data_IF_315343529171
#
_entry.id   IF_315343529171
#
_cell.length_a   1.000
_cell.length_b   1.000
_cell.length_c   1.000
_cell.angle_alpha   90.00
_cell.angle_beta   90.00
_cell.angle_gamma   90.00
#
_symmetry.space_group_name_H-M   'P 1'
#
loop_
_entity.id
_entity.type
_entity.pdbx_description
1 polymer ?
#
# COMPACT_ATOMS: atom_id res chain seq x y z
N UNK A 1 1.61 6.22 24.74
CA UNK A 1 0.31 5.99 25.41
C UNK A 1 0.66 4.99 26.17
N UNK A 2 -0.44 5.62 27.67
CA UNK A 2 -0.58 3.88 28.43
C UNK A 2 -1.38 2.71 27.71
N UNK A 3 -0.86 1.64 28.42
CA UNK A 3 -1.43 0.40 27.74
C UNK A 3 -2.32 0.46 28.53
N UNK A 4 -3.58 0.92 28.90
CA UNK A 4 -4.88 0.84 29.90
C UNK A 4 -5.42 1.61 28.79
N UNK A 5 -5.09 3.01 28.27
CA UNK A 5 -6.13 3.30 27.57
C UNK A 5 -5.63 3.20 25.90
N UNK A 6 -4.89 2.16 25.75
CA UNK A 6 -4.76 1.45 24.50
C UNK A 6 -5.99 0.02 24.36
N UNK A 7 -5.98 -0.36 25.67
CA UNK A 7 -6.74 -1.37 25.32
C UNK A 7 -8.33 -1.20 25.34
N UNK A 8 -8.58 -0.08 26.49
CA UNK A 8 -10.21 0.37 25.70
C UNK A 8 -10.24 1.36 24.41
N UNK A 9 -9.18 1.75 23.90
CA UNK A 9 -9.50 2.39 22.66
C UNK A 9 -10.15 0.89 21.31
N UNK A 10 -9.10 -0.24 21.58
CA UNK A 10 -9.15 -1.27 21.20
C UNK A 10 -10.69 -1.79 21.05
N UNK A 11 -11.02 -2.31 22.16
CA UNK A 11 -12.60 -2.67 22.68
C UNK A 11 -13.17 -1.35 21.89
N UNK A 12 -13.64 -0.47 22.17
CA UNK A 12 -14.39 0.55 21.67
C UNK A 12 -14.50 0.76 20.56
N UNK A 13 -13.31 0.56 19.35
CA UNK A 13 -13.53 0.09 18.29
C UNK A 13 -14.08 -1.10 17.72
N UNK A 14 -13.65 -1.99 18.05
CA UNK A 14 -14.42 -3.64 18.37
C UNK A 14 -15.73 -3.62 17.92
N UNK A 15 -16.44 -2.43 19.06
CA UNK A 15 -17.58 -2.61 19.35
C UNK A 15 -18.28 -0.67 18.00
N UNK A 16 -17.71 -0.93 17.15
CA UNK A 16 -18.19 0.03 15.75
C UNK A 16 -17.82 1.86 16.22
N UNK A 17 -17.38 1.88 17.48
CA UNK A 17 -17.11 3.43 17.57
C UNK A 17 -16.28 4.01 16.86
N UNK A 18 -16.26 4.40 15.92
CA UNK A 18 -15.76 5.79 15.03
C UNK A 18 -14.82 6.47 15.62
N UNK A 19 -15.01 7.17 16.96
CA UNK A 19 -14.57 8.37 17.29
C UNK A 19 -13.23 7.00 18.09
N UNK A 20 -13.43 6.30 18.51
CA UNK A 20 -12.03 5.49 19.35
C UNK A 20 -11.37 4.93 18.01
N UNK A 21 -12.10 4.59 16.86
CA UNK A 21 -11.17 4.16 15.39
C UNK A 21 -10.48 5.36 14.98
N UNK A 22 -11.13 6.37 15.00
CA UNK A 22 -10.07 7.57 14.26
C UNK A 22 -9.51 7.67 15.14
N UNK A 23 -9.16 8.04 16.55
CA UNK A 23 -8.24 7.96 17.80
C UNK A 23 -6.97 7.28 17.40
N UNK A 24 -7.60 5.57 17.18
CA UNK A 24 -6.52 5.09 16.80
C UNK A 24 -5.65 5.12 15.74
N UNK A 25 -6.38 5.57 14.69
CA UNK A 25 -5.26 5.77 13.86
C UNK A 25 -4.36 7.08 13.83
N UNK A 26 -5.05 8.52 14.22
CA UNK A 26 -4.45 9.49 14.64
C UNK A 26 -2.97 9.16 15.92
N UNK A 27 -3.32 7.99 16.57
CA UNK A 27 -2.16 7.98 17.53
C UNK A 27 -1.05 6.90 16.71
N UNK A 28 -1.43 6.18 16.09
CA UNK A 28 -0.78 5.26 15.33
C UNK A 28 -0.03 5.91 13.72
N UNK A 29 -0.54 7.06 13.43
CA UNK A 29 -0.06 7.22 12.51
C UNK A 29 1.02 7.62 12.49
N UNK A 30 1.69 7.96 13.01
CA UNK A 30 3.60 8.82 13.27
C UNK A 30 4.61 7.78 12.83
N UNK A 31 3.75 6.40 13.80
CA UNK A 31 4.56 5.42 14.01
C UNK A 31 4.61 4.65 12.11
N UNK A 32 3.08 4.12 11.73
CA UNK A 32 3.49 3.83 10.57
C UNK A 32 3.49 4.55 9.63
N UNK A 33 3.60 5.83 9.40
CA UNK A 33 4.52 6.91 8.02
C UNK A 33 5.62 6.47 8.63
N UNK A 34 6.29 6.49 9.70
CA UNK A 34 7.66 6.32 9.71
C UNK A 34 8.15 5.32 9.18
N UNK A 35 7.45 3.86 9.48
CA UNK A 35 7.76 2.35 8.89
C UNK A 35 7.72 2.69 7.44
N UNK A 36 6.67 2.94 6.73
CA UNK A 36 6.65 2.99 5.59
C UNK A 36 7.46 3.95 4.84
N UNK A 37 7.97 5.35 5.24
CA UNK A 37 9.06 5.85 4.66
C UNK A 37 10.35 5.04 4.93
N UNK A 38 10.82 4.25 5.42
CA UNK A 38 11.62 3.42 5.98
C UNK A 38 11.94 2.41 5.01
N UNK A 39 10.50 1.44 5.09
CA UNK A 39 10.51 0.50 3.48
C UNK A 39 9.17 0.74 2.33
N UNK A 40 9.87 1.74 2.02
CA UNK A 40 8.95 2.32 0.91
C UNK A 40 9.47 1.69 -0.56
N UNK A 41 8.40 0.87 -0.55
CA UNK A 41 8.23 0.30 -2.50
C UNK A 41 8.39 1.60 -3.63
N UNK A 42 8.77 1.43 -4.57
CA UNK A 42 9.36 2.33 -5.23
C UNK A 42 8.44 2.84 -6.26
N UNK A 43 7.09 2.06 -6.61
CA UNK A 43 5.94 2.33 -7.41
C UNK A 43 4.32 2.78 -6.66
N UNK A 44 4.64 2.27 -5.20
CA UNK A 44 3.50 2.56 -3.82
C UNK A 44 3.43 4.36 -3.66
N UNK A 45 2.63 4.80 -3.34
CA UNK A 45 2.28 6.19 -2.65
C UNK A 45 2.66 5.55 -1.36
N UNK A 46 2.91 6.76 -0.34
CA UNK A 46 3.62 6.78 0.40
C UNK A 46 1.78 6.17 2.08
N UNK A 47 0.80 7.18 0.99
CA UNK A 47 -0.76 7.38 1.63
C UNK A 47 -1.46 6.06 1.18
N UNK A 48 -1.56 5.68 0.21
CA UNK A 48 -1.92 4.33 -0.30
C UNK A 48 -1.21 3.06 0.87
N UNK A 49 0.33 3.26 0.78
CA UNK A 49 0.54 1.94 1.47
C UNK A 49 -0.08 2.38 3.27
N UNK A 50 0.13 3.15 3.65
CA UNK A 50 -0.34 3.56 4.73
C UNK A 50 -1.78 3.49 5.14
N UNK A 51 -2.55 3.76 4.30
CA UNK A 51 -4.00 3.40 4.05
C UNK A 51 -4.31 1.46 4.36
N UNK A 52 -3.76 0.97 3.43
CA UNK A 52 -3.61 -0.93 3.46
C UNK A 52 -2.86 -1.19 4.79
N UNK A 53 -2.35 -0.77 5.68
CA UNK A 53 -1.46 -1.01 6.68
C UNK A 53 -2.95 -0.82 7.51
N UNK A 54 -3.53 0.32 7.57
CA UNK A 54 -4.82 0.89 8.35
C UNK A 54 -5.77 -0.29 8.05
N UNK A 55 -5.98 -0.85 7.19
CA UNK A 55 -7.54 -1.52 6.74
C UNK A 55 -7.12 -3.62 7.14
N UNK A 56 -5.59 -3.52 7.10
CA UNK A 56 -4.91 -4.84 7.92
C UNK A 56 -5.10 -4.96 9.53
N UNK A 57 -4.96 -3.78 10.23
CA UNK A 57 -4.95 -3.29 11.56
C UNK A 57 -6.41 -3.80 12.15
N UNK A 58 -7.07 -2.75 11.26
CA UNK A 58 -8.67 -2.78 11.60
C UNK A 58 -9.05 -4.69 11.33
N UNK A 59 -9.23 -5.32 9.98
CA UNK A 59 -9.48 -6.42 9.69
C UNK A 59 -8.58 -7.44 11.02
N UNK A 60 -7.42 -7.02 12.16
CA UNK A 60 -7.25 -8.60 12.80
C UNK A 60 -7.20 -7.66 14.06
N UNK A 61 -7.76 -6.33 14.36
CA UNK A 61 -7.90 -5.71 15.72
C UNK A 61 -8.38 -6.67 16.72
N UNK A 62 -9.37 -7.72 16.03
CA UNK A 62 -9.97 -8.42 17.18
C UNK A 62 -8.60 -9.72 17.53
N UNK A 63 -7.78 -9.53 16.87
CA UNK A 63 -6.44 -10.39 17.33
C UNK A 63 -5.55 -10.11 18.42
N UNK A 64 -5.53 -8.26 18.38
CA UNK A 64 -4.47 -7.86 19.62
C UNK A 64 -5.17 -8.57 21.17
N UNK A 65 -4.13 -8.99 21.85
CA UNK A 65 -4.43 -9.80 23.08
C UNK A 65 -3.77 -9.13 24.03
N UNK A 66 -3.20 -7.55 24.06
CA UNK A 66 -2.65 -6.73 25.33
C UNK A 66 -1.68 -7.05 25.61
N UNK A 67 -1.03 -8.17 25.41
CA UNK A 67 0.12 -8.62 26.10
C UNK A 67 1.33 -7.98 25.68
N UNK A 68 1.59 -7.10 24.41
CA UNK A 68 2.25 -6.59 24.07
C UNK A 68 1.86 -5.02 23.29
N UNK A 69 2.55 -3.77 23.83
CA UNK A 69 2.04 -2.41 23.42
C UNK A 69 1.52 -2.59 22.00
N UNK A 70 0.58 -2.22 21.84
CA UNK A 70 -0.55 -1.93 20.56
C UNK A 70 0.86 -1.14 19.29
N UNK A 71 1.40 -0.66 20.23
CA UNK A 71 2.39 -0.05 18.76
C UNK A 71 3.66 -0.83 17.92
N UNK A 72 3.51 -1.89 19.04
CA UNK A 72 4.56 -3.52 18.59
C UNK A 72 3.80 -4.13 17.97
N UNK A 73 2.51 -4.40 18.19
CA UNK A 73 1.42 -5.17 17.63
C UNK A 73 1.54 -4.62 15.78
N UNK A 74 0.72 -3.22 15.79
CA UNK A 74 0.90 -2.43 14.72
C UNK A 74 2.10 -2.30 13.95
N UNK A 75 3.37 -2.49 14.78
CA UNK A 75 4.69 -2.09 13.75
C UNK A 75 4.80 -3.58 12.38
N UNK A 76 4.38 -4.72 13.35
CA UNK A 76 4.62 -6.10 12.95
C UNK A 76 3.97 -5.45 11.36
N UNK A 77 2.46 -5.19 11.55
CA UNK A 77 1.64 -5.66 10.40
C UNK A 77 2.49 -4.40 9.47
N UNK A 78 2.83 -3.44 10.08
CA UNK A 78 3.49 -2.39 8.67
C UNK A 78 4.54 -2.80 8.32
N UNK A 79 5.81 -3.45 9.14
CA UNK A 79 7.01 -3.57 8.09
C UNK A 79 6.26 -5.19 7.04
N UNK A 80 5.76 -5.96 7.94
CA UNK A 80 5.14 -6.94 6.76
C UNK A 80 4.71 -6.69 5.54
N UNK A 81 3.61 -5.41 5.88
CA UNK A 81 2.60 -4.98 4.69
C UNK A 81 3.95 -4.57 3.82
N UNK A 82 4.65 -3.64 4.01
CA UNK A 82 5.82 -3.45 3.72
C UNK A 82 6.79 -3.90 2.63
N UNK A 83 7.06 -4.94 3.61
CA UNK A 83 8.06 -5.70 2.86
C UNK A 83 7.59 -6.60 1.82
N UNK A 84 5.70 -7.70 1.78
CA UNK A 84 5.60 -8.20 1.03
C UNK A 84 4.95 -7.44 -0.66
N UNK A 85 4.85 -5.98 0.05
CA UNK A 85 4.62 -4.72 -1.19
C UNK A 85 5.52 -4.86 -2.01
N UNK A 86 6.79 -4.57 -1.73
CA UNK A 86 8.49 -4.61 -2.35
C UNK A 86 8.06 -5.71 -3.25
N UNK A 87 8.65 -6.84 -2.71
CA UNK A 87 8.01 -7.88 -3.17
C UNK A 87 7.26 -8.41 -4.51
N UNK A 88 5.97 -7.81 -4.02
CA UNK A 88 4.49 -7.86 -5.23
C UNK A 88 5.33 -7.39 -6.28
N UNK A 89 6.39 -5.90 -6.39
CA UNK A 89 6.81 -5.13 -7.35
C UNK A 89 7.32 -5.88 -7.81
N UNK A 90 8.72 -6.49 -7.30
CA UNK A 90 9.76 -7.24 -8.18
C UNK A 90 9.31 -8.34 -9.08
N UNK A 91 7.84 -9.26 -8.62
CA UNK A 91 7.58 -10.52 -9.30
C UNK A 91 6.57 -10.02 -9.99
N UNK A 92 5.90 -8.93 -10.13
CA UNK A 92 5.16 -8.49 -10.92
C UNK A 92 5.19 -6.56 -11.64
N UNK A 93 6.70 -6.45 -12.09
CA UNK A 93 6.80 -5.14 -12.43
C UNK A 93 5.56 -4.40 -13.37
N UNK A 94 5.14 -3.37 -12.43
CA UNK A 94 4.25 -2.50 -13.83
C UNK A 94 4.96 -1.44 -14.14
N UNK A 95 4.60 -1.27 -16.03
CA UNK A 95 5.72 -0.62 -16.59
C UNK A 95 5.10 0.71 -16.35
N UNK A 96 5.38 1.70 -16.06
CA UNK A 96 4.50 3.18 -16.12
C UNK A 96 5.03 3.90 -17.12
N UNK A 97 4.64 4.06 -18.37
CA UNK A 97 5.36 5.30 -19.29
C UNK A 97 6.43 6.51 -18.24
N UNK A 98 5.76 7.03 -17.50
CA UNK A 98 7.19 7.64 -16.80
C UNK A 98 8.61 7.02 -16.29
N UNK A 99 8.57 5.66 -16.10
CA UNK A 99 9.69 5.10 -15.80
C UNK A 99 10.19 4.64 -16.79
N UNK A 100 10.40 5.07 -18.21
CA UNK A 100 10.44 4.66 -19.43
C UNK A 100 11.42 6.15 -19.68
N UNK A 101 12.92 5.57 -20.44
CA UNK A 101 13.65 6.56 -20.67
C UNK A 101 13.41 7.75 -21.93
N UNK A 102 13.44 8.75 -22.46
CA UNK A 102 13.08 9.55 -23.64
C UNK A 102 13.10 8.42 -24.70
N UNK A 103 13.93 7.80 -24.72
CA UNK A 103 14.30 6.81 -26.01
C UNK A 103 13.63 5.35 -26.42
N UNK A 104 13.06 4.71 -25.08
CA UNK A 104 12.17 4.26 -24.41
C UNK A 104 10.31 4.69 -25.05
N UNK A 105 10.45 5.75 -24.06
CA UNK A 105 9.08 6.87 -24.89
C UNK A 105 8.90 6.54 -26.27
N UNK A 106 9.64 7.28 -26.67
CA UNK A 106 9.77 7.40 -28.56
C UNK A 106 9.75 6.07 -29.15
N UNK A 107 10.53 5.11 -28.70
CA UNK A 107 10.09 3.47 -29.27
C UNK A 107 8.50 3.33 -29.43
N UNK A 108 7.99 3.29 -28.03
CA UNK A 108 6.70 3.37 -27.61
C UNK A 108 5.30 4.03 -28.54
N UNK A 109 5.65 5.38 -28.43
CA UNK A 109 5.11 6.07 -28.82
C UNK A 109 5.15 5.46 -31.11
N UNK A 110 6.54 5.65 -31.32
CA UNK A 110 6.48 5.12 -32.98
C UNK A 110 5.61 3.99 -33.12
N UNK A 111 5.62 2.77 -32.23
CA UNK A 111 5.14 2.20 -32.75
C UNK A 111 3.17 2.19 -32.00
N UNK A 112 2.80 2.89 -31.05
CA UNK A 112 1.45 3.25 -31.19
C UNK A 112 1.32 3.90 -32.55
N UNK A 113 2.07 4.84 -33.27
CA UNK A 113 1.34 5.81 -34.75
C UNK A 113 1.55 4.51 -35.23
N UNK A 114 2.54 3.61 -35.63
CA UNK A 114 2.61 2.79 -36.65
C UNK A 114 1.56 1.61 -36.51
N UNK A 115 0.98 1.47 -35.37
CA UNK A 115 -0.14 0.56 -35.36
C UNK A 115 -1.61 0.97 -36.05
N UNK A 116 -1.86 2.56 -35.78
CA UNK A 116 -2.82 3.39 -36.41
C UNK A 116 -3.12 3.97 -38.00
N UNK A 117 -1.83 3.69 -38.10
CA UNK A 117 -1.15 3.72 -40.12
C UNK A 117 -1.31 2.51 -40.50
N UNK A 118 -2.05 1.25 -40.14
CA UNK A 118 -2.49 0.00 -40.37
C UNK A 118 -3.58 0.20 -41.50
N UNK A 119 -3.76 -0.21 -42.90
CA UNK A 119 -5.31 -0.14 -43.58
C UNK A 119 -5.77 -1.31 -42.56
N UNK A 120 -7.22 -0.93 -42.39
CA UNK A 120 -8.28 -2.23 -41.41
C UNK A 120 -7.78 -3.57 -42.45
N UNK A 121 -7.53 -4.08 -43.53
CA UNK A 121 -7.26 -5.51 -43.92
C UNK A 121 -6.27 -6.06 -43.82
N UNK A 122 -5.06 -5.54 -43.15
CA UNK A 122 -3.70 -5.69 -41.94
C UNK A 122 -4.28 -5.93 -40.96
N UNK A 123 -4.95 -5.45 -39.86
CA UNK A 123 -5.25 -6.38 -38.62
C UNK A 123 -5.49 -7.40 -38.07
N UNK A 124 -5.73 -8.55 -39.12
CA UNK A 124 -6.24 -9.84 -39.27
C UNK A 124 -4.79 -10.54 -39.76
N UNK A 125 -3.48 -10.29 -39.81
CA UNK A 125 -2.38 -10.69 -40.02
C UNK A 125 -1.62 -11.04 -38.70
N UNK A 126 -1.92 -10.82 -37.63
CA UNK A 126 -0.99 -10.88 -36.10
C UNK A 126 -1.77 -11.55 -35.30
N UNK A 127 -1.83 -13.28 -35.97
CA UNK A 127 -1.50 -14.26 -34.45
C UNK A 127 -0.73 -15.24 -34.31
#
# INVERSE_FOLDING_TARGET
MDDSDASALVHAALQHDDEAARTLVRQLYPLVAKIVRAHRPRRTAEEDLGQMIFIKVFQKLSQFSGKVPLEHWVSRIAVNTCLNQIESEKVRPELRHADLSDEEQAVIENLAVSSDELAPDKYFASR
#
